data_IF_345479246082
#
_entry.id   IF_345479246082
#
_cell.length_a   1.000
_cell.length_b   1.000
_cell.length_c   1.000
_cell.angle_alpha   90.00
_cell.angle_beta   90.00
_cell.angle_gamma   90.00
#
_symmetry.space_group_name_H-M   'P 1'
#
loop_
_entity.id
_entity.type
_entity.pdbx_description
1 polymer ?
#
# COMPACT_ATOMS: atom_id res chain seq x y z
N UNK A 1 -5.69 -28.21 12.70
CA UNK A 1 -4.73 -27.08 11.67
C UNK A 1 -5.72 -25.12 12.22
N UNK A 2 -5.26 -25.08 13.14
CA UNK A 2 -5.73 -23.73 13.35
C UNK A 2 -5.50 -22.99 12.19
N UNK A 3 -6.43 -22.22 11.44
CA UNK A 3 -6.09 -21.50 10.12
C UNK A 3 -5.11 -20.23 10.73
N UNK A 4 -3.81 -19.76 9.97
CA UNK A 4 -3.30 -18.28 10.10
C UNK A 4 -4.47 -17.38 10.24
N UNK A 5 -4.65 -16.06 11.26
CA UNK A 5 -5.55 -15.14 10.81
C UNK A 5 -4.98 -14.43 9.75
N UNK A 6 -6.29 -13.76 8.83
CA UNK A 6 -5.55 -13.17 7.44
C UNK A 6 -6.36 -12.06 7.03
N UNK A 7 -5.96 -10.70 6.31
CA UNK A 7 -6.96 -9.73 6.72
C UNK A 7 -7.99 -10.09 6.11
N UNK A 8 -8.78 -8.97 5.90
CA UNK A 8 -10.24 -9.64 5.05
C UNK A 8 -10.14 -9.45 3.16
N UNK A 9 -10.41 -9.97 2.52
CA UNK A 9 -9.82 -10.20 1.67
C UNK A 9 -10.86 -8.99 0.39
N UNK A 10 -11.38 -8.28 1.14
CA UNK A 10 -12.27 -7.20 0.77
C UNK A 10 -13.09 -6.58 1.66
N UNK A 11 -12.14 -5.21 1.79
CA UNK A 11 -12.58 -3.71 2.52
C UNK A 11 -13.18 -2.65 2.01
N UNK A 12 -14.18 -2.07 2.52
CA UNK A 12 -14.78 -1.22 2.17
C UNK A 12 -14.31 0.50 2.42
N UNK A 13 -13.86 1.13 2.10
CA UNK A 13 -13.69 2.80 3.05
C UNK A 13 -13.69 3.94 2.07
N UNK A 14 -14.99 4.47 2.66
CA UNK A 14 -15.64 5.56 1.85
C UNK A 14 -15.72 4.80 0.33
N UNK A 15 -15.34 5.44 -0.51
CA UNK A 15 -15.44 5.86 -1.92
C UNK A 15 -14.71 4.76 -2.97
N UNK A 16 -13.83 4.07 -1.66
CA UNK A 16 -12.77 2.81 -2.16
C UNK A 16 -13.16 1.79 -1.69
N UNK A 17 -12.94 0.43 -2.30
CA UNK A 17 -12.81 -0.72 -1.93
C UNK A 17 -11.82 -1.67 -2.61
N UNK A 18 -11.12 -1.84 -1.46
CA UNK A 18 -9.58 -2.46 -1.44
C UNK A 18 -10.49 -3.86 -1.36
N UNK A 19 -9.55 -5.08 -2.79
CA UNK A 19 -9.90 -6.36 -3.15
C UNK A 19 -9.05 -6.96 -3.17
N UNK A 20 -9.02 -8.17 -2.74
CA UNK A 20 -7.52 -9.41 -3.24
C UNK A 20 -7.76 -9.16 -4.75
N UNK A 21 -6.40 -9.14 -5.33
CA UNK A 21 -6.03 -9.32 -6.86
C UNK A 21 -6.87 -10.85 -7.53
N UNK A 22 -7.13 -10.93 -8.54
CA UNK A 22 -7.96 -11.50 -9.29
C UNK A 22 -7.44 -12.20 -10.50
N UNK A 23 -7.25 -13.29 -11.07
CA UNK A 23 -6.29 -13.39 -12.75
C UNK A 23 -7.23 -12.80 -13.53
N UNK A 24 -8.17 -12.39 -13.43
CA UNK A 24 -9.40 -11.99 -14.19
C UNK A 24 -8.81 -9.96 -14.28
N UNK A 25 -7.59 -9.65 -12.92
CA UNK A 25 -7.89 -8.12 -13.05
C UNK A 25 -6.60 -8.14 -14.47
N UNK A 26 -5.77 -8.97 -15.14
CA UNK A 26 -4.93 -9.00 -15.75
C UNK A 26 -5.23 -7.65 -16.99
N UNK A 27 -5.92 -7.74 -17.72
CA UNK A 27 -6.47 -6.84 -18.91
C UNK A 27 -6.47 -5.50 -17.86
N UNK A 28 -6.98 -4.97 -16.85
CA UNK A 28 -7.52 -3.88 -16.24
C UNK A 28 -6.01 -3.56 -14.93
N UNK A 29 -5.38 -4.13 -14.97
CA UNK A 29 -4.23 -4.01 -14.10
C UNK A 29 -3.30 -3.46 -15.21
N UNK A 30 -2.96 -4.31 -16.40
CA UNK A 30 -2.08 -3.48 -17.16
C UNK A 30 -2.44 -2.16 -17.46
N UNK A 31 -4.04 -2.03 -18.25
CA UNK A 31 -4.11 -0.56 -18.68
C UNK A 31 -3.86 0.28 -17.88
N UNK A 32 -4.61 0.11 -16.50
CA UNK A 32 -4.03 1.15 -15.47
C UNK A 32 -2.61 1.51 -15.49
N UNK A 33 -1.82 0.33 -15.10
CA UNK A 33 -0.16 0.88 -14.93
C UNK A 33 0.33 1.62 -16.08
N UNK A 34 0.05 0.96 -17.59
CA UNK A 34 0.51 1.73 -18.97
C UNK A 34 0.16 3.06 -19.14
N UNK A 35 -1.18 3.47 -18.92
CA UNK A 35 -1.50 4.37 -18.74
C UNK A 35 -1.08 5.57 -17.35
N UNK A 36 -0.09 5.09 -16.46
CA UNK A 36 0.26 5.60 -15.47
C UNK A 36 1.95 5.35 -15.52
N UNK A 37 2.66 5.26 -16.22
CA UNK A 37 3.69 4.64 -16.36
C UNK A 37 4.82 6.03 -16.43
N UNK A 38 4.38 7.46 -16.69
CA UNK A 38 4.95 8.56 -16.57
C UNK A 38 4.74 9.07 -15.34
N UNK A 39 3.83 8.17 -14.89
CA UNK A 39 3.83 8.91 -13.03
C UNK A 39 4.62 8.25 -11.93
N UNK A 40 4.53 6.77 -12.76
CA UNK A 40 5.03 5.95 -11.42
C UNK A 40 6.20 5.28 -11.64
N UNK A 41 6.61 5.47 -12.62
CA UNK A 41 8.64 5.01 -12.80
C UNK A 41 9.54 6.71 -12.56
N UNK A 42 9.33 7.50 -12.14
CA UNK A 42 9.86 7.93 -11.20
C UNK A 42 10.22 7.38 -10.24
N UNK A 43 9.33 6.39 -9.11
CA UNK A 43 9.19 5.93 -7.83
C UNK A 43 9.45 4.89 -7.47
N UNK A 44 8.86 3.87 -8.92
CA UNK A 44 8.36 2.55 -8.52
C UNK A 44 9.04 1.77 -9.98
N UNK A 45 10.26 0.83 -9.02
CA UNK A 45 11.55 0.20 -9.97
C UNK A 45 10.66 -0.75 -10.79
N UNK A 46 9.95 -1.14 -10.56
CA UNK A 46 8.88 -2.65 -11.14
C UNK A 46 8.04 -1.44 -12.52
N UNK A 47 7.87 -0.29 -12.87
CA UNK A 47 7.56 0.40 -13.93
C UNK A 47 8.52 0.61 -14.94
N UNK A 48 9.78 0.37 -14.53
CA UNK A 48 10.75 0.60 -15.32
C UNK A 48 10.63 -0.19 -16.91
N UNK A 49 10.14 -1.11 -17.06
CA UNK A 49 10.19 -2.39 -17.98
C UNK A 49 8.76 -3.07 -17.78
N UNK A 50 7.45 -2.10 -17.66
CA UNK A 50 6.39 -3.42 -17.34
C UNK A 50 5.59 -3.60 -18.75
N UNK A 51 5.42 -4.86 -18.70
CA UNK A 51 4.71 -5.68 -20.06
C UNK A 51 3.82 -6.27 -19.28
N UNK A 52 3.03 -7.30 -20.45
CA UNK A 52 1.55 -7.88 -20.09
C UNK A 52 2.35 -9.41 -19.27
N UNK A 53 3.53 -9.76 -19.55
CA UNK A 53 4.15 -10.47 -18.79
C UNK A 53 3.93 -10.35 -16.90
N UNK A 54 5.06 -9.32 -16.72
CA UNK A 54 5.24 -8.64 -15.40
C UNK A 54 3.55 -8.40 -14.80
N UNK A 55 2.55 -8.34 -15.62
CA UNK A 55 1.10 -7.95 -14.64
C UNK A 55 1.03 -9.33 -14.66
N UNK A 56 1.21 -10.39 -15.57
CA UNK A 56 0.58 -11.65 -15.09
C UNK A 56 1.74 -12.28 -14.15
N UNK A 57 3.02 -12.36 -13.81
CA UNK A 57 3.72 -12.71 -13.06
C UNK A 57 3.42 -11.90 -11.63
N UNK A 58 3.00 -10.70 -11.97
CA UNK A 58 2.38 -10.62 -10.28
C UNK A 58 1.71 -10.57 -9.69
N UNK A 59 0.07 -11.02 -10.71
CA UNK A 59 -1.01 -11.68 -10.31
C UNK A 59 -0.91 -13.09 -10.05
N UNK A 60 -0.11 -13.84 -10.65
CA UNK A 60 0.62 -15.28 -9.75
C UNK A 60 0.98 -15.24 -8.75
N UNK A 61 2.38 -13.92 -8.59
CA UNK A 61 2.89 -14.22 -7.35
C UNK A 61 1.68 -13.84 -6.11
N UNK A 62 1.29 -12.86 -6.22
CA UNK A 62 0.12 -11.95 -5.21
C UNK A 62 -0.76 -13.07 -5.09
N UNK A 63 -1.01 -14.52 -5.76
CA UNK A 63 -2.20 -15.17 -5.20
C UNK A 63 -1.26 -16.29 -4.25
N UNK A 64 -0.07 -16.63 -4.27
CA UNK A 64 1.15 -17.09 -3.57
C UNK A 64 1.57 -15.96 -2.04
N UNK A 65 2.23 -15.65 -2.15
CA UNK A 65 1.90 -14.60 -1.57
C UNK A 65 1.13 -14.35 -0.30
N UNK A 66 -0.29 -14.25 -0.50
CA UNK A 66 -1.28 -14.71 -0.16
C UNK A 66 -1.20 -15.45 0.80
N UNK A 67 -1.11 -16.18 0.64
CA UNK A 67 -1.49 -18.01 0.86
C UNK A 67 -0.34 -18.37 1.87
N UNK A 68 0.98 -17.72 1.66
CA UNK A 68 1.52 -17.68 2.66
C UNK A 68 2.17 -16.66 3.71
N UNK A 69 0.93 -15.66 3.08
CA UNK A 69 1.36 -14.79 4.46
C UNK A 69 2.50 -13.62 4.57
N UNK A 70 3.53 -13.92 3.49
CA UNK A 70 4.55 -12.87 3.43
C UNK A 70 4.32 -10.95 3.11
N UNK A 71 2.51 -11.28 1.68
CA UNK A 71 2.38 -9.70 1.11
C UNK A 71 0.77 -10.20 0.87
N UNK A 72 -0.10 -9.38 1.55
CA UNK A 72 -1.06 -9.49 0.98
C UNK A 72 -1.29 -7.99 -0.16
N UNK A 73 -1.69 -8.45 -0.89
CA UNK A 73 -2.01 -7.33 -2.27
C UNK A 73 -3.24 -7.13 -2.96
N UNK A 74 -3.72 -6.23 -2.75
CA UNK A 74 -5.19 -5.57 -3.14
C UNK A 74 -5.29 -4.35 -4.40
N UNK A 75 -6.39 -4.53 -5.03
CA UNK A 75 -6.26 -3.58 -6.15
C UNK A 75 -7.62 -2.60 -5.48
N UNK A 76 -6.95 -1.61 -5.65
CA UNK A 76 -7.76 -0.25 -5.21
C UNK A 76 -9.08 0.24 -6.20
N UNK A 77 -10.12 -0.35 -5.48
CA UNK A 77 -11.13 0.24 -6.85
C UNK A 77 -12.21 1.27 -6.35
N UNK A 78 -12.56 2.18 -7.19
CA UNK A 78 -13.12 3.19 -6.78
C UNK A 78 -14.38 3.41 -8.62
N UNK A 79 -15.26 4.39 -8.17
CA UNK A 79 -16.25 3.95 -9.60
C UNK A 79 -16.46 2.73 -10.50
N UNK A 80 -16.07 1.52 -9.82
CA UNK A 80 -16.38 0.25 -10.61
C UNK A 80 -14.76 0.04 -11.74
N UNK A 81 -13.58 0.91 -11.13
CA UNK A 81 -12.41 0.95 -12.00
C UNK A 81 -11.50 0.79 -11.06
N UNK A 82 -10.38 -0.12 -11.87
CA UNK A 82 -9.08 -0.28 -11.05
C UNK A 82 -8.46 1.16 -10.98
N UNK A 83 -8.27 1.39 -9.70
CA UNK A 83 -7.91 2.90 -9.50
C UNK A 83 -6.38 2.86 -8.95
N UNK A 84 -5.74 1.69 -8.45
CA UNK A 84 -4.10 1.54 -8.02
C UNK A 84 -4.38 0.05 -7.20
N UNK A 85 -3.26 -0.04 -6.91
CA UNK A 85 -2.98 -0.95 -5.62
C UNK A 85 -2.28 -0.56 -4.15
N UNK A 86 -2.78 -1.22 -3.31
CA UNK A 86 -1.55 -1.04 -2.29
C UNK A 86 -1.53 -2.92 -1.83
N UNK A 87 -0.57 -2.76 -0.41
CA UNK A 87 -0.07 -4.08 -0.03
C UNK A 87 0.15 -3.89 1.29
N UNK A 88 0.24 -5.17 2.24
CA UNK A 88 0.84 -5.21 3.89
C UNK A 88 1.62 -6.10 3.49
N UNK A 89 2.94 -5.98 3.49
CA UNK A 89 4.10 -6.82 3.55
C UNK A 89 4.95 -7.08 4.36
N UNK A 90 5.31 -8.45 4.84
CA UNK A 90 5.85 -9.15 6.13
C UNK A 90 7.89 -9.05 5.99
N UNK A 91 8.08 -7.79 5.93
CA UNK A 91 9.48 -7.60 4.96
C UNK A 91 10.58 -6.92 6.12
N UNK A 92 9.69 -6.35 7.04
CA UNK A 92 10.14 -4.85 8.16
C UNK A 92 10.76 -5.64 9.45
N UNK A 93 11.13 -7.26 9.84
CA UNK A 93 11.10 -8.04 10.40
C UNK A 93 10.17 -8.61 11.80
N UNK A 94 10.30 -9.19 13.03
CA UNK A 94 9.11 -9.74 13.70
C UNK A 94 8.39 -8.71 13.87
N UNK A 95 6.69 -8.51 13.94
CA UNK A 95 5.67 -7.86 14.44
C UNK A 95 5.79 -6.73 13.65
N UNK A 96 6.13 -6.37 12.65
CA UNK A 96 6.07 -4.78 11.74
C UNK A 96 5.00 -5.52 10.56
N UNK A 97 5.02 -4.53 9.86
CA UNK A 97 4.36 -4.72 8.35
C UNK A 97 4.46 -3.37 7.95
N UNK A 98 4.75 -3.81 6.56
CA UNK A 98 4.86 -2.21 5.95
C UNK A 98 3.53 -2.00 4.95
N UNK A 99 3.22 -0.98 4.49
CA UNK A 99 2.71 -0.55 3.64
C UNK A 99 3.09 0.09 2.22
N UNK A 100 2.81 -0.92 1.36
CA UNK A 100 3.23 -0.06 -0.29
C UNK A 100 2.03 0.26 -1.11
N UNK A 101 1.69 1.45 -1.58
CA UNK A 101 0.74 1.74 -2.68
C UNK A 101 0.96 2.20 -3.69
N UNK A 102 0.16 2.72 -4.97
CA UNK A 102 0.07 3.00 -6.22
C UNK A 102 -0.94 3.64 -6.50
N UNK A 103 -1.29 4.54 -7.31
CA UNK A 103 -1.93 5.48 -7.66
C UNK A 103 -2.16 5.69 -9.57
N UNK A 104 -3.05 5.16 -9.62
CA UNK A 104 -2.96 5.80 -11.14
C UNK A 104 -3.63 7.03 -11.51
N UNK A 105 -3.02 7.96 -12.61
CA UNK A 105 -2.39 9.22 -12.75
C UNK A 105 -3.59 9.65 -12.71
N UNK A 106 -4.44 9.56 -12.99
CA UNK A 106 -6.42 10.22 -13.12
C UNK A 106 -6.60 10.13 -11.99
N UNK A 107 -6.77 9.30 -10.93
CA UNK A 107 -7.19 9.22 -10.01
C UNK A 107 -5.99 9.84 -8.62
N UNK A 108 -5.23 10.41 -8.86
CA UNK A 108 -4.36 11.03 -7.95
C UNK A 108 -4.96 12.53 -7.46
N UNK A 109 -4.68 13.16 -6.37
CA UNK A 109 -5.07 13.87 -4.81
C UNK A 109 -6.49 13.55 -4.97
N UNK A 110 -7.15 12.36 -5.43
CA UNK A 110 -8.66 12.23 -4.51
C UNK A 110 -8.64 11.91 -3.05
N UNK A 111 -7.33 11.46 -2.54
CA UNK A 111 -7.25 11.12 -1.13
C UNK A 111 -7.46 9.14 -1.15
N UNK A 112 -7.38 8.14 -2.43
CA UNK A 112 -7.12 7.73 -2.38
C UNK A 112 -6.10 6.37 -1.61
N UNK A 113 -5.01 6.76 -1.80
CA UNK A 113 -3.90 6.46 -1.08
C UNK A 113 -3.65 6.25 0.37
N UNK A 114 -4.23 7.31 0.42
CA UNK A 114 -4.72 7.88 2.56
C UNK A 114 -5.86 6.83 3.03
N UNK A 115 -6.93 6.55 1.86
CA UNK A 115 -7.75 5.73 2.60
C UNK A 115 -7.56 4.42 2.34
N UNK A 116 -7.19 3.94 0.98
CA UNK A 116 -6.42 2.44 1.22
C UNK A 116 -5.72 2.34 2.35
N UNK A 117 -4.06 2.92 2.80
CA UNK A 117 -3.28 3.19 3.99
C UNK A 117 -4.30 2.79 5.09
N UNK A 118 -5.45 3.93 5.59
CA UNK A 118 -6.08 3.65 6.51
C UNK A 118 -6.92 2.33 6.61
N UNK A 119 -7.20 2.03 5.58
CA UNK A 119 -8.01 0.58 5.58
C UNK A 119 -7.09 -0.42 6.18
N UNK A 120 -5.42 -0.54 5.43
CA UNK A 120 -4.54 -1.03 6.15
C UNK A 120 -3.84 -1.45 7.36
N UNK A 121 -4.07 -0.46 8.00
CA UNK A 121 -3.12 0.43 9.11
C UNK A 121 -4.62 -0.77 9.99
N UNK A 122 -5.93 -0.45 9.89
CA UNK A 122 -6.79 -1.13 10.42
C UNK A 122 -6.75 -3.00 10.48
N UNK A 123 -6.56 -3.19 8.79
CA UNK A 123 -6.18 -4.47 8.93
C UNK A 123 -5.25 -5.53 9.60
N UNK A 124 -3.96 -4.48 9.45
CA UNK A 124 -2.40 -4.96 10.16
C UNK A 124 -2.81 -5.36 11.65
N UNK A 125 -3.24 -4.29 12.24
CA UNK A 125 -3.36 -4.34 13.57
C UNK A 125 -5.01 -4.88 13.98
N UNK A 126 -5.51 -6.02 13.00
CA UNK A 126 -6.20 -7.24 13.59
C UNK A 126 -5.55 -8.50 13.64
N UNK A 127 -4.25 -8.16 13.13
CA UNK A 127 -3.55 -9.57 12.75
C UNK A 127 -2.60 -9.89 13.89
N UNK A 128 -2.49 -11.04 14.66
CA UNK A 128 -2.00 -11.44 15.62
C UNK A 128 -0.42 -11.01 15.50
N UNK A 129 0.35 -10.97 16.51
CA UNK A 129 1.69 -10.82 16.64
C UNK A 129 1.77 -9.00 15.96
N UNK A 130 1.07 -8.50 15.26
CA UNK A 130 1.42 -7.08 14.47
C UNK A 130 1.01 -5.88 15.87
N UNK A 131 2.25 -5.51 15.65
CA UNK A 131 2.47 -4.14 16.70
C UNK A 131 3.20 -3.02 16.18
N UNK A 132 3.77 -2.77 15.01
CA UNK A 132 3.95 -1.41 14.54
C UNK A 132 3.27 -2.12 12.92
N UNK A 133 3.41 -0.47 11.99
CA UNK A 133 3.20 -0.26 10.68
C UNK A 133 4.09 0.64 10.22
N UNK A 134 4.83 0.33 9.11
CA UNK A 134 5.16 0.90 8.89
C UNK A 134 5.19 1.67 7.41
N UNK A 135 5.65 3.00 6.27
CA UNK A 135 6.09 3.20 5.24
C UNK A 135 6.73 3.98 5.12
N UNK A 136 7.42 3.26 3.94
CA UNK A 136 8.61 4.00 3.35
C UNK A 136 8.81 4.00 2.28
N UNK A 137 9.06 5.88 1.85
CA UNK A 137 9.13 6.28 0.43
C UNK A 137 10.41 7.15 0.73
N UNK A 138 10.98 7.05 -1.11
CA UNK A 138 12.09 8.16 -1.15
C UNK A 138 11.88 9.72 -0.23
N UNK A 139 12.72 10.40 0.03
CA UNK A 139 12.53 11.68 0.64
C UNK A 139 12.11 12.64 -0.52
N UNK A 140 12.38 12.51 -1.85
CA UNK A 140 12.35 13.58 -3.34
C UNK A 140 10.31 13.26 -3.32
N UNK A 141 10.28 12.05 -3.38
CA UNK A 141 8.96 11.74 -3.29
C UNK A 141 7.92 12.31 -2.19
N UNK A 142 7.80 13.94 -2.12
CA UNK A 142 7.17 14.49 -1.54
C UNK A 142 5.27 13.92 -1.33
N UNK A 143 4.85 13.85 -2.64
CA UNK A 143 3.15 13.50 -2.80
C UNK A 143 3.09 12.17 -1.70
N UNK A 144 3.74 11.08 -2.04
CA UNK A 144 3.88 10.03 -0.93
C UNK A 144 4.05 10.26 0.29
N UNK A 145 4.83 10.89 0.90
CA UNK A 145 5.10 11.68 2.29
C UNK A 145 3.88 12.29 3.09
N UNK A 146 2.67 12.75 2.00
CA UNK A 146 2.00 13.33 2.66
C UNK A 146 1.01 12.40 3.43
N UNK A 147 0.89 11.28 2.74
CA UNK A 147 -0.10 9.93 3.65
C UNK A 147 0.44 9.64 4.62
N UNK A 148 1.73 8.73 4.62
CA UNK A 148 1.77 8.83 6.43
C UNK A 148 1.33 9.93 6.77
N UNK A 149 2.14 11.59 7.30
CA UNK A 149 1.61 12.39 7.83
C UNK A 149 0.47 12.80 8.29
N UNK A 150 -0.93 12.63 7.16
CA UNK A 150 -2.40 12.68 7.18
C UNK A 150 -2.68 11.22 8.14
N UNK A 151 -2.15 10.46 8.25
CA UNK A 151 -2.27 9.15 8.73
C UNK A 151 -1.57 9.10 10.46
N UNK A 152 -1.32 10.01 10.92
CA UNK A 152 -0.60 10.19 12.43
C UNK A 152 0.75 9.24 12.82
N UNK A 153 1.50 9.00 11.04
CA UNK A 153 2.67 8.30 11.44
C UNK A 153 3.27 9.43 11.98
N UNK A 154 4.45 8.91 12.47
CA UNK A 154 5.59 9.37 13.19
C UNK A 154 7.04 9.13 12.18
N UNK A 155 8.13 9.98 11.74
CA UNK A 155 9.21 9.70 11.03
C UNK A 155 10.27 9.53 12.17
N UNK A 156 10.39 8.22 11.88
CA UNK A 156 11.66 7.19 12.47
C UNK A 156 13.06 7.28 12.08
N UNK A 157 13.35 7.68 11.06
CA UNK A 157 14.79 7.49 10.44
C UNK A 157 14.79 7.54 8.79
N UNK A 158 16.09 7.11 8.18
CA UNK A 158 16.09 7.05 7.14
C UNK A 158 17.04 5.90 6.92
N UNK A 159 17.04 5.59 5.89
CA UNK A 159 17.70 3.98 5.43
C UNK A 159 18.29 4.29 4.08
N UNK A 160 19.26 3.95 3.61
CA UNK A 160 19.12 3.71 1.90
C UNK A 160 18.00 2.45 1.36
N UNK A 161 17.30 2.89 0.35
CA UNK A 161 16.85 2.03 -0.55
C UNK A 161 17.23 0.81 -1.57
N UNK A 162 16.84 -0.26 -1.53
CA UNK A 162 17.75 -1.44 -1.99
C UNK A 162 17.85 -1.05 -3.62
N UNK A 163 16.69 -0.38 -4.05
CA UNK A 163 16.76 0.03 -5.82
C UNK A 163 16.21 1.58 -5.56
N UNK A 164 17.22 2.15 -5.93
CA UNK A 164 16.80 3.71 -6.61
C UNK A 164 16.50 3.93 -7.40
N UNK A 165 15.48 4.90 -7.46
CA UNK A 165 14.39 5.45 -8.44
C UNK A 165 15.07 6.41 -9.65
N UNK A 166 14.50 7.01 -11.14
CA UNK A 166 15.07 7.94 -11.40
C UNK A 166 14.87 9.27 -10.81
N UNK A 167 13.46 9.26 -10.18
CA UNK A 167 12.94 10.51 -9.67
C UNK A 167 13.59 10.47 -8.58
N UNK A 168 14.26 9.29 -7.62
CA UNK A 168 15.00 9.47 -6.08
C UNK A 168 16.13 9.94 -6.21
N UNK A 169 16.86 9.79 -5.13
CA UNK A 169 17.99 9.70 -4.66
C UNK A 169 18.58 8.72 -3.90
N UNK A 170 17.39 7.94 -3.48
CA UNK A 170 18.07 6.72 -3.43
C UNK A 170 17.92 6.65 -1.47
N UNK A 171 17.33 7.69 -1.24
CA UNK A 171 17.62 7.38 0.74
C UNK A 171 16.04 7.84 0.70
N UNK A 172 15.32 6.57 1.62
CA UNK A 172 13.72 6.20 2.23
C UNK A 172 13.82 6.84 3.36
N UNK A 173 13.25 7.42 3.21
CA UNK A 173 12.31 7.80 4.74
C UNK A 173 11.62 6.74 5.18
N UNK A 174 11.25 6.82 6.74
CA UNK A 174 10.40 6.08 7.27
C UNK A 174 9.74 6.26 7.84
N UNK A 175 8.76 5.88 7.67
CA UNK A 175 7.51 6.17 8.94
C UNK A 175 6.83 4.78 9.73
N UNK A 176 6.75 5.44 11.36
CA UNK A 176 5.70 4.22 11.92
C UNK A 176 5.07 4.41 12.80
N UNK A 177 3.90 3.68 12.67
CA UNK A 177 2.79 4.03 13.03
C UNK A 177 2.78 2.40 14.09
N UNK A 178 2.42 3.12 15.76
CA UNK A 178 2.04 1.70 16.47
C UNK A 178 1.04 1.42 17.10
N UNK A 179 0.49 0.62 17.70
CA UNK A 179 -0.32 -0.10 18.00
C UNK A 179 -1.37 0.64 19.33
N UNK A 180 -0.31 1.29 19.94
CA UNK A 180 -0.78 2.74 20.51
C UNK A 180 -1.56 3.40 20.35
N UNK A 181 -0.15 3.82 19.26
CA UNK A 181 -0.81 5.27 18.60
C UNK A 181 -1.90 4.96 17.71
N UNK A 182 -2.16 4.38 17.47
CA UNK A 182 -3.63 3.82 16.60
C UNK A 182 -4.70 4.67 16.95
N UNK A 183 -4.92 3.62 18.64
CA UNK A 183 -5.70 3.83 19.68
C UNK A 183 -6.13 5.25 20.10
N UNK A 184 -5.52 6.33 19.95
CA UNK A 184 -5.46 7.60 19.80
C UNK A 184 -5.97 8.37 19.58
N UNK A 185 -5.76 8.36 17.74
CA UNK A 185 -6.49 8.92 16.71
C UNK A 185 -7.81 8.50 16.40
N UNK A 186 -8.48 7.48 16.66
CA UNK A 186 -9.57 7.05 16.60
C UNK A 186 -11.00 8.25 17.93
N UNK A 187 -9.93 8.53 18.87
CA UNK A 187 -10.61 9.51 20.10
C UNK A 187 -10.87 10.44 19.60
N UNK A 188 -10.52 11.70 18.67
CA UNK A 188 -10.75 12.82 18.21
C UNK A 188 -11.70 13.21 17.37
N UNK A 189 -12.28 12.06 16.48
CA UNK A 189 -12.83 12.27 15.19
C UNK A 189 -15.00 12.54 15.14
N UNK A 190 -15.00 12.39 16.32
CA UNK A 190 -16.32 13.16 17.09
C UNK A 190 -16.43 13.51 17.50
N UNK A 191 -16.56 15.43 17.64
CA UNK A 191 -17.76 16.41 17.92
C UNK A 191 -18.28 16.90 16.62
N UNK A 192 -19.37 16.40 17.14
CA UNK A 192 -20.71 17.21 16.05
C UNK A 192 -21.09 18.79 16.14
N UNK A 193 -20.52 19.63 15.15
CA UNK A 193 -21.01 21.17 15.29
C UNK A 193 -21.57 21.32 14.33
#
# INVERSE_FOLDING_TARGET
MTERPEPDEVITCGQVTLRRYREDDLDALLQAVTESLDHLRPWMPWAANYTRQSAAEFLARSARDWADGSEYNYAIITDGALAGGCSLMARIGPGGLEIGYWVHRACTRRGLATAASAALVEQAFRLPGVDRVEIIHDELNVASGRVPRKLGFTEVGRQPLSEPTPGGNGVGVVWRLTRLQSGSVGRHGIRAG
#
